data_IF_330805032512
#
_entry.id   IF_330805032512
#
_cell.length_a   1.000
_cell.length_b   1.000
_cell.length_c   1.000
_cell.angle_alpha   90.00
_cell.angle_beta   90.00
_cell.angle_gamma   90.00
#
_symmetry.space_group_name_H-M   'P 1'
#
loop_
_entity.id
_entity.type
_entity.pdbx_description
1 polymer ?
#
# COMPACT_ATOMS: atom_id res chain seq x y z
N UNK A 1 -31.73 10.60 2.52
CA UNK A 1 -31.09 9.46 1.88
C UNK A 1 -29.80 9.63 1.43
N UNK A 2 -28.82 9.18 1.41
CA UNK A 2 -26.79 9.27 1.86
C UNK A 2 -26.84 7.67 0.57
N UNK A 3 -26.46 8.11 -0.34
CA UNK A 3 -26.35 6.92 -1.01
C UNK A 3 -24.68 6.44 -0.15
N UNK A 4 -24.24 5.54 0.16
CA UNK A 4 -22.89 4.71 0.81
C UNK A 4 -22.57 4.21 -0.69
N UNK A 5 -21.72 5.56 -1.53
CA UNK A 5 -21.06 5.11 -2.37
C UNK A 5 -20.09 4.11 -1.82
N UNK A 6 -20.08 2.87 -2.28
CA UNK A 6 -19.05 1.81 -1.79
C UNK A 6 -17.43 2.52 -2.22
N UNK A 7 -16.80 2.97 -1.16
CA UNK A 7 -15.47 3.55 -1.44
C UNK A 7 -14.84 2.45 -1.74
N UNK A 8 -13.74 1.87 -2.68
CA UNK A 8 -12.85 1.42 -2.88
C UNK A 8 -11.93 1.32 -2.67
N UNK A 9 -11.61 1.80 -1.18
CA UNK A 9 -10.09 1.85 -0.67
C UNK A 9 -10.92 2.04 1.02
N UNK A 10 -9.80 1.92 1.96
CA UNK A 10 -9.49 2.04 3.10
C UNK A 10 -9.39 3.55 3.76
N UNK A 11 -10.48 4.29 4.17
CA UNK A 11 -10.29 5.49 4.62
C UNK A 11 -9.48 5.94 6.00
N UNK A 12 -8.88 5.10 6.69
CA UNK A 12 -8.22 4.51 7.96
C UNK A 12 -6.79 4.55 7.28
N UNK A 13 -6.44 3.96 6.18
CA UNK A 13 -5.11 3.68 5.64
C UNK A 13 -4.67 4.60 4.43
N UNK A 14 -3.28 4.52 4.25
CA UNK A 14 -2.77 4.89 3.03
C UNK A 14 -1.21 4.70 3.01
N UNK A 15 -0.86 3.85 1.50
CA UNK A 15 0.26 3.32 1.38
C UNK A 15 1.25 4.24 1.27
N UNK A 16 2.48 4.24 1.54
CA UNK A 16 3.68 4.88 1.46
C UNK A 16 4.77 4.05 1.01
N UNK A 17 5.51 4.49 -0.30
CA UNK A 17 6.57 4.17 -0.45
C UNK A 17 8.04 5.36 0.02
N UNK A 18 8.72 4.99 0.83
CA UNK A 18 9.68 5.44 1.03
C UNK A 18 11.03 5.59 -0.30
N UNK A 19 11.92 6.73 0.33
CA UNK A 19 12.82 7.41 -0.62
C UNK A 19 13.71 6.08 -0.46
N UNK A 20 14.64 6.22 -1.63
CA UNK A 20 15.64 5.40 -1.80
C UNK A 20 16.87 5.77 -0.36
N UNK A 21 17.48 4.82 0.23
CA UNK A 21 17.97 5.14 1.40
C UNK A 21 17.08 5.32 2.63
N UNK A 22 15.81 5.75 3.11
CA UNK A 22 15.46 5.74 4.31
C UNK A 22 14.56 4.78 4.43
N UNK A 23 15.32 4.26 5.69
CA UNK A 23 14.80 3.32 6.42
C UNK A 23 13.66 3.35 7.36
N UNK A 24 13.01 2.48 7.79
CA UNK A 24 11.17 1.95 8.62
C UNK A 24 11.99 3.34 9.63
N UNK A 25 13.00 2.76 10.70
CA UNK A 25 13.24 2.92 12.15
C UNK A 25 13.72 4.75 12.01
N UNK A 26 14.43 5.48 10.90
CA UNK A 26 14.14 6.79 10.44
C UNK A 26 13.06 7.45 10.47
N UNK A 27 12.29 6.92 9.68
CA UNK A 27 11.65 7.34 9.40
C UNK A 27 9.91 7.57 10.49
N UNK A 28 9.88 6.70 11.10
CA UNK A 28 9.13 6.05 12.33
C UNK A 28 9.48 7.68 13.13
N UNK A 29 11.01 8.14 13.14
CA UNK A 29 11.28 9.06 14.39
C UNK A 29 10.65 10.27 13.77
N UNK A 30 10.75 10.49 12.48
CA UNK A 30 10.15 11.61 12.10
C UNK A 30 8.47 11.99 11.90
N UNK A 31 7.69 10.56 11.57
CA UNK A 31 6.61 10.53 11.57
C UNK A 31 5.90 10.97 12.56
N UNK A 32 5.00 11.91 12.33
CA UNK A 32 3.68 11.98 13.81
C UNK A 32 3.24 11.49 13.91
N UNK A 33 4.26 11.31 15.25
CA UNK A 33 2.88 10.24 16.33
C UNK A 33 1.65 10.61 16.82
N UNK A 34 0.88 11.48 16.37
CA UNK A 34 0.13 12.23 17.09
C UNK A 34 -0.98 11.80 15.80
N UNK A 35 -0.33 12.03 14.27
CA UNK A 35 -1.48 11.98 13.45
C UNK A 35 -0.80 10.58 12.45
N UNK A 36 -0.43 9.51 12.36
CA UNK A 36 0.02 8.29 12.24
C UNK A 36 1.11 7.49 12.82
N UNK A 37 0.29 6.60 12.38
CA UNK A 37 1.40 4.68 12.80
C UNK A 37 1.64 4.04 11.36
N UNK A 38 2.73 3.50 11.47
CA UNK A 38 3.04 2.77 10.91
C UNK A 38 2.86 0.87 11.18
N UNK A 39 1.63 0.82 10.54
CA UNK A 39 1.05 -0.01 11.01
C UNK A 39 1.51 -1.55 10.25
N UNK A 40 1.86 -1.85 9.08
CA UNK A 40 1.79 -2.59 8.08
C UNK A 40 3.92 -2.29 7.18
N UNK A 41 4.23 -3.50 7.30
CA UNK A 41 5.32 -3.47 6.30
C UNK A 41 4.46 -4.50 5.28
N UNK A 42 4.35 -3.74 3.72
CA UNK A 42 3.57 -4.25 2.61
C UNK A 42 4.42 -5.03 2.02
N UNK A 43 5.83 -4.36 1.52
CA UNK A 43 6.92 -4.72 0.88
C UNK A 43 7.83 -4.14 1.11
N UNK A 44 8.62 -4.87 2.23
CA UNK A 44 10.27 -4.32 2.50
C UNK A 44 11.34 -3.90 1.78
N UNK A 45 11.38 -4.83 0.49
CA UNK A 45 12.34 -4.52 -0.52
C UNK A 45 12.36 -3.40 -1.28
N UNK A 46 10.77 -2.55 -1.28
CA UNK A 46 10.11 -1.93 -2.08
C UNK A 46 10.38 -0.20 -1.45
N UNK A 47 10.40 -0.35 0.41
CA UNK A 47 10.10 0.35 1.36
C UNK A 47 8.51 0.56 1.16
N UNK A 48 7.84 0.08 1.10
CA UNK A 48 6.41 -0.21 0.99
C UNK A 48 5.57 -0.22 2.12
N UNK A 49 4.83 0.93 2.72
CA UNK A 49 4.14 0.85 4.38
C UNK A 49 2.80 1.00 4.02
N UNK A 50 2.21 0.36 5.35
CA UNK A 50 0.65 1.07 5.14
C UNK A 50 0.88 1.62 6.54
N UNK A 51 -0.07 2.97 6.17
CA UNK A 51 0.42 4.11 7.10
C UNK A 51 -1.29 3.89 7.42
N UNK A 52 -1.44 3.72 9.45
CA UNK A 52 -2.93 4.07 10.04
C UNK A 52 -2.94 5.60 10.01
N UNK A 53 -4.17 6.49 9.79
CA UNK A 53 -4.16 7.90 10.26
C UNK A 53 -5.30 7.78 11.85
N UNK A 54 -4.54 8.28 12.86
CA UNK A 54 -4.74 8.05 14.09
C UNK A 54 -5.65 9.64 14.40
N UNK A 55 -5.58 10.57 13.79
CA UNK A 55 -6.13 12.24 13.81
C UNK A 55 -7.78 11.88 12.79
N UNK A 56 -8.83 12.07 13.76
CA UNK A 56 -10.05 12.21 13.36
C UNK A 56 -10.66 13.60 12.54
N UNK A 57 -9.23 14.31 12.34
CA UNK A 57 -9.72 15.77 11.68
C UNK A 57 -9.06 15.53 10.23
N UNK A 58 -8.06 14.70 10.21
CA UNK A 58 -7.55 14.20 9.02
C UNK A 58 -8.04 12.76 7.84
N UNK A 59 -8.82 13.12 6.81
CA UNK A 59 -8.72 12.48 5.74
C UNK A 59 -7.90 11.55 5.28
N UNK A 60 -8.15 10.36 4.35
CA UNK A 60 -6.68 9.71 3.83
C UNK A 60 -6.65 11.22 2.35
N UNK A 61 -7.87 11.56 2.15
CA UNK A 61 -6.93 12.58 0.99
C UNK A 61 -5.48 13.39 1.20
N UNK A 62 -6.17 14.17 2.33
CA UNK A 62 -5.39 15.10 3.10
C UNK A 62 -3.82 14.58 3.68
N UNK A 63 -3.76 13.17 4.41
CA UNK A 63 -3.27 12.81 4.45
C UNK A 63 -2.17 11.84 3.19
N UNK A 64 -2.96 11.87 2.55
CA UNK A 64 -2.02 11.33 1.27
C UNK A 64 -0.98 12.57 0.72
N UNK A 65 -1.94 13.87 0.84
CA UNK A 65 -0.77 14.75 0.06
C UNK A 65 0.35 15.26 1.00
N UNK A 66 -0.17 15.35 2.89
CA UNK A 66 0.55 15.23 3.60
C UNK A 66 2.35 14.47 3.81
N UNK A 67 1.40 13.44 3.03
CA UNK A 67 2.75 12.41 3.74
C UNK A 67 3.43 12.39 1.51
N UNK A 68 2.58 12.69 1.03
CA UNK A 68 3.53 13.20 -0.05
C UNK A 68 4.79 14.09 -0.63
N UNK A 69 4.25 15.14 0.22
CA UNK A 69 4.98 16.30 0.15
C UNK A 69 6.03 16.30 1.87
N UNK A 70 6.03 15.09 2.47
CA UNK A 70 7.26 14.87 3.29
C UNK A 70 8.56 14.23 2.42
N UNK A 71 9.69 14.68 2.76
CA UNK A 71 11.03 14.31 1.94
C UNK A 71 11.54 13.13 1.73
N UNK A 72 10.81 12.11 2.72
CA UNK A 72 11.61 10.91 3.14
C UNK A 72 10.30 9.98 2.03
N UNK A 73 9.42 10.26 1.72
CA UNK A 73 8.03 9.89 0.85
C UNK A 73 8.64 10.19 -0.33
N UNK A 74 8.75 8.99 -1.01
CA UNK A 74 8.61 8.36 -3.01
C UNK A 74 7.21 8.73 -3.73
N UNK A 75 6.91 8.19 -2.82
CA UNK A 75 4.95 8.43 -2.84
C UNK A 75 3.92 7.86 -2.04
N UNK A 76 2.88 8.62 -1.98
CA UNK A 76 1.66 8.13 -1.15
C UNK A 76 0.48 7.80 -1.68
N UNK A 77 -0.37 6.97 -1.72
CA UNK A 77 -1.85 6.75 -2.28
C UNK A 77 -2.74 6.18 -1.21
N UNK A 78 -3.95 6.06 -1.87
CA UNK A 78 -5.09 5.35 -0.96
C UNK A 78 -4.69 3.96 -1.01
N UNK A 79 -5.42 3.33 0.39
CA UNK A 79 -5.68 1.84 0.58
C UNK A 79 -6.52 1.58 -0.38
N UNK A 80 -6.51 1.13 -1.63
CA UNK A 80 -7.15 0.62 -2.65
C UNK A 80 -7.75 -0.90 -1.96
N UNK A 81 -8.93 -1.48 -2.17
CA UNK A 81 -9.35 -2.50 -2.03
C UNK A 81 -9.11 -3.52 -3.10
N UNK A 82 -8.44 -4.26 -3.01
CA UNK A 82 -8.20 -4.74 -4.53
C UNK A 82 -9.48 -6.29 -4.69
N UNK A 83 -10.37 -6.25 -5.28
CA UNK A 83 -11.54 -6.97 -5.59
C UNK A 83 -10.69 -7.82 -6.51
N UNK A 84 -10.96 -9.47 -6.03
CA UNK A 84 -10.45 -10.26 -7.25
C UNK A 84 -11.72 -10.03 -8.36
N UNK A 85 -11.52 -9.83 -9.68
CA UNK A 85 -12.23 -10.31 -10.70
C UNK A 85 -12.21 -11.63 -10.75
N UNK A 86 -13.42 -12.22 -10.75
CA UNK A 86 -13.82 -13.53 -11.11
C UNK A 86 -13.96 -13.27 -12.47
N UNK A 87 -13.13 -14.48 -13.12
CA UNK A 87 -12.53 -14.69 -14.25
C UNK A 87 -13.37 -15.88 -14.65
N UNK A 88 -14.27 -15.47 -15.38
CA UNK A 88 -15.13 -16.24 -16.04
C UNK A 88 -14.88 -15.85 -17.69
N UNK A 89 -13.53 -16.33 -18.26
CA UNK A 89 -13.85 -15.85 -19.65
C UNK A 89 -14.54 -16.11 -21.18
N UNK A 90 -15.36 -15.43 -20.92
CA UNK A 90 -16.29 -15.39 -22.20
C UNK A 90 -15.44 -14.34 -23.43
N UNK A 91 -14.29 -14.60 -23.27
CA UNK A 91 -13.67 -13.56 -24.68
C UNK A 91 -12.88 -14.30 -25.51
N UNK A 92 -13.35 -15.04 -26.86
CA UNK A 92 -12.37 -15.58 -27.40
C UNK A 92 -11.34 -14.24 -27.94
N UNK A 93 -10.33 -14.28 -27.92
CA UNK A 93 -9.08 -13.72 -28.48
C UNK A 93 -8.90 -12.09 -27.95
N UNK A 94 -7.62 -12.84 -26.89
CA UNK A 94 -6.82 -11.63 -26.21
C UNK A 94 -5.55 -12.44 -26.06
N UNK A 95 -5.08 -13.16 -26.74
CA UNK A 95 -3.59 -13.60 -27.45
C UNK A 95 -2.93 -12.37 -28.07
N UNK A 96 -2.31 -11.53 -27.42
CA UNK A 96 -1.06 -10.29 -27.92
C UNK A 96 -0.86 -9.35 -27.87
N UNK A 97 -1.11 -8.75 -26.89
CA UNK A 97 -0.11 -7.60 -25.77
C UNK A 97 0.27 -7.63 -24.62
N UNK A 98 1.72 -7.36 -24.37
CA UNK A 98 2.92 -7.21 -23.49
C UNK A 98 3.06 -8.51 -23.01
N UNK A 99 3.86 -9.31 -23.42
CA UNK A 99 5.40 -9.68 -22.45
C UNK A 99 5.58 -8.27 -22.14
N UNK A 100 5.92 -8.64 -20.65
CA UNK A 100 7.33 -8.46 -20.01
C UNK A 100 7.51 -9.38 -18.76
N UNK A 101 8.46 -10.49 -19.13
CA UNK A 101 9.35 -11.22 -18.16
C UNK A 101 9.67 -10.30 -17.19
N UNK A 102 9.41 -10.51 -16.04
CA UNK A 102 10.95 -10.68 -15.28
C UNK A 102 10.88 -11.99 -15.10
N UNK A 103 11.82 -12.70 -15.51
CA UNK A 103 12.59 -13.95 -14.99
C UNK A 103 13.48 -13.57 -13.76
N UNK A 104 12.74 -14.52 -12.41
CA UNK A 104 13.42 -14.41 -10.96
C UNK A 104 15.16 -14.68 -11.22
N UNK A 105 15.64 -13.62 -11.33
CA UNK A 105 17.39 -13.91 -11.10
C UNK A 105 17.79 -12.26 -9.96
N UNK A 106 17.45 -13.14 -8.27
CA UNK A 106 18.53 -12.93 -7.55
C UNK A 106 18.40 -13.00 -6.44
N UNK A 107 18.69 -14.40 -6.08
CA UNK A 107 18.60 -14.77 -4.52
C UNK A 107 18.64 -13.68 -3.32
N UNK A 108 17.04 -14.30 -3.49
CA UNK A 108 16.25 -13.86 -2.23
C UNK A 108 16.42 -14.62 -0.65
N UNK A 109 16.68 -14.24 0.27
CA UNK A 109 17.44 -15.13 1.29
C UNK A 109 15.84 -15.71 1.62
N UNK A 110 15.73 -16.70 2.18
CA UNK A 110 13.89 -17.47 3.01
C UNK A 110 13.96 -16.25 4.01
N UNK A 111 12.55 -16.32 4.57
CA UNK A 111 12.16 -15.85 6.00
C UNK A 111 11.54 -14.51 5.88
N UNK A 112 10.06 -14.05 5.30
CA UNK A 112 9.04 -13.40 5.63
C UNK A 112 7.99 -14.13 5.60
N UNK A 113 8.03 -14.90 7.01
CA UNK A 113 6.84 -15.71 7.25
C UNK A 113 5.70 -14.85 7.05
N UNK A 114 4.96 -15.40 6.03
CA UNK A 114 3.27 -14.39 5.76
C UNK A 114 2.55 -15.12 7.03
N UNK A 115 2.54 -14.82 8.26
CA UNK A 115 1.71 -15.44 9.25
C UNK A 115 0.58 -14.61 9.09
N UNK A 116 -0.30 -15.08 7.91
CA UNK A 116 -1.78 -14.76 8.49
C UNK A 116 -2.84 -15.54 9.01
N UNK A 117 -2.62 -15.66 10.10
CA UNK A 117 -3.89 -16.86 10.94
C UNK A 117 -5.39 -16.50 10.27
N UNK A 118 -5.75 -17.10 10.15
CA UNK A 118 -7.21 -17.75 9.69
C UNK A 118 -8.59 -16.47 10.23
N UNK A 119 -8.73 -16.47 8.34
CA UNK A 119 -10.21 -16.23 8.04
C UNK A 119 -11.20 -17.24 7.94
N UNK A 120 -11.71 -17.73 9.02
CA UNK A 120 -13.05 -18.40 9.03
C UNK A 120 -14.17 -17.74 8.43
#
# INVERSE_FOLDING_TARGET
MTGLCAQDYDANYVLVKLDQGVNKGEFRTVLNASKYAIEKTVVKRLGIYKIRILDDQLTEHMAVEELRNNPWVEKAQLDHKVTPRQTFPDDNEFSGQWDKHNTGQNGGTPDADIDAPEAW
#
